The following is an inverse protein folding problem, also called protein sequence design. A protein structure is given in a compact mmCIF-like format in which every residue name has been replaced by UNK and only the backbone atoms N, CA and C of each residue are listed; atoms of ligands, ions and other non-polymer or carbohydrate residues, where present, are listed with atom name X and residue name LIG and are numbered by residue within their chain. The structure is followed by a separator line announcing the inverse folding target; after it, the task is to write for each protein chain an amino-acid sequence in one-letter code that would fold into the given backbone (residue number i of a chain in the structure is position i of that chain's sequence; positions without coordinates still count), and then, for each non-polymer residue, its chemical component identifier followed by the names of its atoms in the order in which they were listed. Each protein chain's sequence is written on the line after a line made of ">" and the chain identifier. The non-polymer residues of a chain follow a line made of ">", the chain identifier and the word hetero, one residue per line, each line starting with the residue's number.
data_IF_697901066419
#
_entry.id   IF_697901066419
#
_cell.length_a   1.000
_cell.length_b   1.000
_cell.length_c   1.000
_cell.angle_alpha   90.00
_cell.angle_beta   90.00
_cell.angle_gamma   90.00
#
_symmetry.space_group_name_H-M   'P 1'
#
loop_
_entity.id
_entity.type
_entity.pdbx_description
1 polymer ?
#
# COMPACT_ATOMS: atom_id res chain seq x y z
N UNK A 1 -9.66 -8.27 -24.84
CA UNK A 1 -10.93 -8.23 -23.69
C UNK A 1 -10.37 -9.14 -22.46
N UNK A 2 -9.76 -8.24 -21.67
CA UNK A 2 -9.87 -9.11 -20.30
C UNK A 2 -10.96 -8.64 -19.09
N UNK A 3 -11.62 -9.58 -18.76
CA UNK A 3 -12.74 -8.86 -17.81
C UNK A 3 -12.04 -8.81 -16.41
N UNK A 4 -13.01 -8.25 -15.39
CA UNK A 4 -12.16 -8.47 -13.77
C UNK A 4 -12.13 -9.74 -13.48
N UNK A 5 -11.44 -10.87 -12.61
CA UNK A 5 -11.48 -11.69 -12.62
C UNK A 5 -12.68 -12.12 -11.30
N UNK A 6 -13.41 -12.16 -11.48
CA UNK A 6 -14.19 -13.15 -10.60
C UNK A 6 -13.53 -14.48 -9.85
N UNK A 7 -13.39 -13.95 -8.45
CA UNK A 7 -13.05 -15.31 -7.28
C UNK A 7 -13.66 -16.82 -7.86
N UNK A 8 -13.16 -17.89 -8.50
CA UNK A 8 -13.24 -18.79 -8.60
C UNK A 8 -14.32 -19.02 -7.41
N UNK A 9 -15.34 -19.88 -7.56
CA UNK A 9 -16.44 -20.98 -6.41
C UNK A 9 -15.98 -22.23 -6.15
N UNK A 10 -15.87 -22.89 -5.47
CA UNK A 10 -16.17 -24.30 -5.42
C UNK A 10 -14.69 -25.18 -5.49
N UNK A 11 -14.20 -25.64 -4.46
CA UNK A 11 -14.42 -27.22 -4.02
C UNK A 11 -14.16 -27.56 -2.41
N UNK A 12 -15.23 -27.86 -1.80
CA UNK A 12 -14.79 -28.53 -0.61
C UNK A 12 -15.59 -29.43 -0.25
N UNK A 13 -14.97 -30.86 -0.41
CA UNK A 13 -15.25 -31.65 -0.14
C UNK A 13 -13.90 -33.45 0.10
N UNK A 14 -13.83 -33.98 1.19
CA UNK A 14 -13.50 -35.09 1.49
C UNK A 14 -11.53 -34.87 1.96
N UNK A 15 -11.78 -35.53 3.31
CA UNK A 15 -10.70 -36.23 4.42
C UNK A 15 -11.20 -37.58 4.34
N UNK A 16 -10.29 -38.32 5.55
CA UNK A 16 -9.59 -38.13 5.72
C UNK A 16 -8.23 -40.09 4.69
N UNK A 17 -7.09 -39.99 5.81
CA UNK A 17 -6.39 -41.04 6.39
C UNK A 17 -5.20 -41.48 6.49
N UNK A 18 -4.52 -41.43 7.20
CA UNK A 18 -2.83 -42.19 7.27
C UNK A 18 -2.13 -42.44 6.41
N UNK A 19 -0.72 -42.04 7.56
CA UNK A 19 0.03 -42.97 7.97
C UNK A 19 1.27 -42.27 8.68
N UNK A 20 1.83 -42.44 10.03
CA UNK A 20 3.30 -41.80 10.26
C UNK A 20 4.36 -43.28 10.24
N UNK A 21 5.73 -43.41 10.03
CA UNK A 21 6.03 -43.74 11.55
C UNK A 21 7.53 -42.63 11.54
N UNK A 22 7.87 -42.39 13.01
CA UNK A 22 8.87 -42.58 13.55
C UNK A 22 10.37 -43.09 13.19
N UNK A 23 11.35 -42.03 13.86
CA UNK A 23 12.83 -41.85 14.11
C UNK A 23 13.63 -43.36 14.20
N UNK A 24 15.04 -43.01 14.45
CA UNK A 24 16.13 -42.36 14.85
C UNK A 24 17.45 -42.44 14.63
N UNK A 25 18.70 -41.44 15.19
CA UNK A 25 19.94 -41.32 14.99
C UNK A 25 20.67 -41.97 14.43
N UNK A 26 22.32 -41.76 14.32
CA UNK A 26 23.43 -41.54 15.31
C UNK A 26 24.84 -40.99 14.51
N UNK A 27 25.16 -40.15 15.39
CA UNK A 27 26.68 -39.85 15.35
C UNK A 27 27.60 -39.98 14.40
N UNK A 28 28.93 -39.00 14.51
CA UNK A 28 29.74 -38.93 14.24
C UNK A 28 30.41 -37.95 13.87
N UNK A 29 30.93 -36.84 14.64
CA UNK A 29 32.64 -36.49 14.94
C UNK A 29 32.98 -36.06 13.43
N UNK A 30 33.73 -34.70 13.54
CA UNK A 30 36.05 -34.91 13.98
C UNK A 30 35.58 -33.31 13.41
N UNK A 31 36.72 -32.58 14.62
CA UNK A 31 36.79 -31.30 14.76
C UNK A 31 37.69 -30.76 13.57
N UNK A 32 37.78 -29.19 13.19
CA UNK A 32 38.81 -28.62 12.55
C UNK A 32 37.79 -27.01 13.02
N UNK A 33 39.55 -26.30 13.96
CA UNK A 33 39.36 -25.07 14.68
C UNK A 33 39.27 -24.01 12.96
N UNK A 34 38.97 -22.83 13.29
CA UNK A 34 39.65 -21.83 12.95
C UNK A 34 39.28 -20.16 13.28
N UNK A 35 39.73 -19.62 13.81
CA UNK A 35 39.37 -18.30 14.44
C UNK A 35 39.70 -17.01 13.64
N UNK A 36 38.24 -16.30 13.52
CA UNK A 36 38.76 -14.83 13.20
C UNK A 36 37.78 -14.89 12.12
N UNK A 37 36.13 -14.76 11.84
CA UNK A 37 35.77 -13.38 11.10
C UNK A 37 35.00 -12.67 12.31
N UNK A 38 35.07 -11.14 12.79
CA UNK A 38 34.29 -10.71 13.11
C UNK A 38 32.91 -10.32 12.30
N UNK A 39 31.62 -10.96 12.58
CA UNK A 39 30.69 -10.67 12.14
C UNK A 39 30.05 -8.64 12.43
N UNK A 40 30.62 -8.44 11.58
CA UNK A 40 30.07 -6.96 10.92
C UNK A 40 28.37 -7.28 11.02
N UNK A 41 27.99 -7.52 12.44
CA UNK A 41 26.66 -6.46 12.75
C UNK A 41 26.56 -5.66 11.13
N UNK A 42 25.69 -6.09 10.00
CA UNK A 42 25.29 -4.84 8.95
C UNK A 42 23.99 -4.14 9.80
N UNK A 43 24.30 -3.35 10.14
CA UNK A 43 23.14 -2.13 10.63
C UNK A 43 21.41 -2.86 9.96
N UNK A 44 20.92 -3.26 10.48
CA UNK A 44 20.01 -3.22 9.42
C UNK A 44 19.36 -1.85 8.94
N UNK A 45 19.11 -1.75 7.45
CA UNK A 45 18.62 -0.78 6.63
C UNK A 45 17.50 0.39 7.32
N UNK A 46 16.67 0.99 7.91
CA UNK A 46 16.34 1.95 8.03
C UNK A 46 14.85 1.49 7.89
N UNK A 47 14.74 1.06 6.98
CA UNK A 47 13.19 0.38 6.12
C UNK A 47 12.87 -1.04 7.12
N UNK A 48 13.66 -1.76 7.18
CA UNK A 48 13.26 -3.50 8.03
C UNK A 48 12.91 -2.69 9.40
N UNK A 49 13.60 -1.93 10.37
CA UNK A 49 12.97 -1.26 11.59
C UNK A 49 11.48 -0.97 11.63
N UNK A 50 11.24 0.15 10.49
CA UNK A 50 9.95 0.88 10.28
C UNK A 50 8.97 -0.69 9.78
N UNK A 51 9.48 -1.70 8.65
CA UNK A 51 8.92 -3.09 8.08
C UNK A 51 8.70 -4.04 9.54
N UNK A 52 9.39 -4.12 9.88
CA UNK A 52 9.30 -5.07 11.53
C UNK A 52 8.05 -4.40 12.24
N UNK A 53 8.25 -3.15 12.67
CA UNK A 53 7.36 -1.77 13.49
C UNK A 53 5.37 -1.92 12.81
N UNK A 54 5.70 -1.95 10.95
CA UNK A 54 4.66 -2.35 10.54
C UNK A 54 3.93 -3.92 10.72
N UNK A 55 4.78 -5.17 10.64
CA UNK A 55 4.27 -6.13 10.74
C UNK A 55 3.75 -6.76 12.15
N UNK A 56 4.46 -6.10 13.57
CA UNK A 56 3.85 -6.27 14.42
C UNK A 56 2.69 -5.48 14.79
N UNK A 57 2.16 -4.41 13.88
CA UNK A 57 1.11 -3.48 14.00
C UNK A 57 0.14 -4.27 12.76
N UNK A 58 0.31 -5.20 12.60
CA UNK A 58 -0.86 -5.70 11.22
C UNK A 58 -0.87 -7.24 11.70
N UNK A 59 -0.30 -8.18 12.31
CA UNK A 59 -0.38 -9.58 12.72
C UNK A 59 -1.24 -9.91 13.61
N UNK A 60 -1.73 -9.05 14.22
CA UNK A 60 -3.49 -9.45 14.90
C UNK A 60 -4.41 -9.62 13.89
N UNK A 61 -4.25 -8.94 12.62
CA UNK A 61 -5.59 -8.87 11.86
C UNK A 61 -4.90 -9.67 10.81
N UNK A 62 -3.88 -10.45 10.66
CA UNK A 62 -3.56 -11.11 9.52
C UNK A 62 -4.36 -12.80 9.10
N UNK A 63 -4.97 -13.47 9.87
CA UNK A 63 -5.88 -14.59 10.12
C UNK A 63 -7.29 -14.29 10.02
N UNK A 64 -8.07 -12.91 9.72
CA UNK A 64 -8.99 -12.81 9.26
C UNK A 64 -9.67 -13.38 8.06
N UNK A 65 -10.27 -13.20 7.46
CA UNK A 65 -10.58 -13.68 6.36
C UNK A 65 -10.89 -12.87 5.17
N UNK A 66 -10.84 -12.31 3.99
CA UNK A 66 -10.76 -11.53 3.09
C UNK A 66 -10.14 -10.31 3.26
N UNK A 67 -8.85 -10.66 4.46
CA UNK A 67 -7.80 -9.27 4.14
C UNK A 67 -7.22 -8.79 3.19
N UNK A 68 -6.99 -7.84 2.69
CA UNK A 68 -6.29 -6.93 1.87
C UNK A 68 -5.44 -5.82 2.55
N UNK A 69 -3.93 -5.74 2.43
CA UNK A 69 -3.04 -5.31 2.65
C UNK A 69 -2.94 -3.98 1.63
N UNK A 70 -2.62 -2.90 1.89
CA UNK A 70 -2.51 -1.77 0.79
C UNK A 70 -1.50 -0.62 1.20
N UNK A 71 -0.66 -0.44 0.75
CA UNK A 71 0.14 1.28 1.10
C UNK A 71 -0.31 1.88 0.02
N UNK A 72 -0.42 3.23 0.20
CA UNK A 72 -0.81 4.33 -0.64
C UNK A 72 0.16 5.32 -0.27
N UNK A 73 0.14 5.85 -1.60
CA UNK A 73 0.84 7.65 -1.59
C UNK A 73 0.07 8.91 -0.87
N UNK A 74 0.44 9.27 -0.14
CA UNK A 74 -0.10 10.50 0.79
C UNK A 74 0.61 11.87 1.18
N UNK A 75 0.12 13.07 2.09
CA UNK A 75 0.56 13.90 2.54
C UNK A 75 0.45 13.78 4.05
N UNK A 76 0.95 13.40 4.57
CA UNK A 76 0.54 13.21 6.32
C UNK A 76 0.40 15.08 6.57
N UNK A 77 0.10 15.90 6.76
CA UNK A 77 0.30 17.25 7.49
C UNK A 77 0.87 17.62 7.98
N UNK A 78 1.84 18.29 7.68
CA UNK A 78 2.92 18.60 8.97
C UNK A 78 2.35 19.77 9.64
N UNK A 79 2.22 19.49 11.39
CA UNK A 79 2.00 20.08 12.03
C UNK A 79 2.76 21.78 11.49
N UNK A 80 2.22 22.72 11.64
CA UNK A 80 2.04 24.13 10.81
C UNK A 80 3.61 24.98 11.69
N UNK A 81 4.56 24.54 12.37
CA UNK A 81 5.09 24.66 13.39
C UNK A 81 6.72 24.73 13.28
N UNK A 82 7.24 24.42 12.29
CA UNK A 82 8.73 24.89 12.36
C UNK A 82 9.16 25.50 11.57
N UNK A 83 8.95 27.03 11.69
CA UNK A 83 10.03 28.26 11.49
C UNK A 83 10.25 28.69 13.03
N UNK A 84 11.92 28.50 13.13
CA UNK A 84 12.39 28.95 14.38
C UNK A 84 11.69 27.81 15.15
N UNK A 85 13.31 27.00 15.07
CA UNK A 85 13.80 26.48 16.41
C UNK A 85 15.36 26.11 15.87
N UNK A 86 16.22 26.97 16.10
CA UNK A 86 17.95 26.47 16.69
C UNK A 86 18.69 26.53 15.49
N UNK A 87 19.35 27.24 15.23
CA UNK A 87 21.12 27.57 14.66
C UNK A 87 21.23 26.86 16.26
N UNK A 88 21.64 25.31 16.02
CA UNK A 88 22.85 24.90 17.12
C UNK A 88 24.00 24.73 16.54
N UNK A 89 25.45 25.16 16.66
CA UNK A 89 26.36 24.97 15.91
C UNK A 89 26.66 23.42 16.44
N UNK A 90 27.08 22.83 15.74
CA UNK A 90 27.43 21.20 15.78
C UNK A 90 29.14 21.24 16.06
N UNK A 91 29.22 20.49 17.45
CA UNK A 91 30.67 20.64 17.97
C UNK A 91 31.51 20.07 16.43
N UNK A 92 32.63 20.40 16.61
CA UNK A 92 33.96 20.18 15.61
C UNK A 92 34.49 18.64 16.02
N UNK A 93 33.98 17.63 15.31
CA UNK A 93 34.74 16.65 16.02
C UNK A 93 34.13 15.14 15.95
N UNK A 94 33.06 15.05 15.46
CA UNK A 94 31.84 14.05 15.53
C UNK A 94 32.36 13.17 13.74
N UNK A 95 32.44 12.02 13.91
CA UNK A 95 32.99 11.16 13.12
C UNK A 95 31.62 10.54 12.29
N UNK A 96 31.60 11.00 11.08
CA UNK A 96 30.13 10.38 10.16
C UNK A 96 29.74 8.79 10.28
N UNK A 97 28.87 8.65 11.45
CA UNK A 97 28.33 7.37 11.50
C UNK A 97 27.05 7.52 11.88
N UNK A 98 25.81 6.91 11.03
CA UNK A 98 24.43 7.21 11.72
C UNK A 98 24.04 8.62 10.71
N UNK A 99 23.36 8.22 9.33
CA UNK A 99 21.96 9.20 9.18
C UNK A 99 21.97 9.90 10.16
N UNK A 100 21.54 11.26 10.77
CA UNK A 100 20.42 11.75 11.80
C UNK A 100 19.48 10.97 11.74
N UNK A 101 18.63 10.38 12.61
CA UNK A 101 17.64 9.50 13.23
C UNK A 101 15.97 10.53 12.13
N UNK A 102 16.50 11.95 12.62
CA UNK A 102 15.51 12.78 12.05
C UNK A 102 14.56 12.17 10.29
N UNK A 103 15.72 11.79 9.47
CA UNK A 103 15.71 12.41 7.74
C UNK A 103 15.37 10.81 7.66
N UNK A 104 15.51 9.45 8.30
CA UNK A 104 15.34 8.50 8.22
C UNK A 104 13.32 8.20 7.98
N UNK A 105 12.94 7.35 6.81
CA UNK A 105 11.35 7.09 7.35
C UNK A 105 11.04 6.72 8.72
N UNK A 106 9.94 6.37 9.36
CA UNK A 106 9.31 6.33 10.60
C UNK A 106 8.13 6.79 10.88
N UNK A 107 7.15 5.61 11.75
CA UNK A 107 5.97 5.26 11.88
C UNK A 107 5.54 6.61 12.18
N UNK A 108 4.52 7.27 12.35
CA UNK A 108 3.94 8.65 12.88
C UNK A 108 3.24 7.76 14.13
N UNK A 109 3.39 8.03 15.46
CA UNK A 109 2.80 7.36 16.39
C UNK A 109 1.38 8.23 17.21
N UNK A 110 1.30 9.17 16.79
CA UNK A 110 0.08 9.84 17.06
C UNK A 110 -0.71 10.38 16.15
N UNK A 111 -2.11 9.45 15.55
CA UNK A 111 -3.02 9.05 15.04
C UNK A 111 -4.23 9.93 14.58
N UNK A 112 -3.76 11.32 14.66
CA UNK A 112 -4.56 12.63 14.35
C UNK A 112 -4.50 13.54 13.28
N UNK A 113 -3.36 13.52 12.85
CA UNK A 113 -3.00 13.66 11.31
C UNK A 113 -4.03 14.18 10.73
N UNK A 114 -4.42 15.55 9.80
CA UNK A 114 -4.81 15.46 8.37
C UNK A 114 -3.39 14.75 7.72
N UNK A 115 -4.45 13.99 7.21
CA UNK A 115 -3.97 13.03 5.83
C UNK A 115 -4.79 13.36 4.51
N UNK A 116 -3.92 13.29 3.21
CA UNK A 116 -4.58 13.65 2.13
C UNK A 116 -3.85 12.30 1.46
N UNK A 117 -4.97 11.43 1.16
CA UNK A 117 -4.47 10.62 0.16
C UNK A 117 -4.55 11.15 -1.27
N UNK A 118 -3.68 10.75 -2.12
CA UNK A 118 -3.03 10.69 -3.65
C UNK A 118 -1.94 11.93 -3.44
N UNK A 119 -1.90 12.00 -5.07
CA UNK A 119 -0.45 12.82 -5.65
C UNK A 119 -1.27 13.96 -6.76
N UNK A 120 -0.22 14.50 -7.20
CA UNK A 120 -0.57 15.66 -8.29
C UNK A 120 -0.66 14.79 -9.87
N UNK A 121 -1.27 15.27 -10.54
CA UNK A 121 -1.56 14.86 -11.46
C UNK A 121 -0.31 14.86 -12.63
N UNK A 122 0.75 15.75 -12.35
CA UNK A 122 2.03 15.14 -13.06
C UNK A 122 2.74 13.68 -12.56
N UNK A 123 2.77 13.95 -11.08
CA UNK A 123 3.22 12.92 -10.80
C UNK A 123 2.31 11.40 -11.06
N UNK A 124 1.61 11.88 -10.75
CA UNK A 124 1.07 10.37 -11.27
C UNK A 124 1.36 9.88 -12.57
N UNK A 125 1.28 10.86 -13.49
CA UNK A 125 1.82 10.14 -14.78
C UNK A 125 3.21 9.86 -14.86
N UNK A 126 3.98 10.62 -14.38
CA UNK A 126 5.06 10.41 -14.06
C UNK A 126 6.20 8.45 -13.52
N UNK A 127 4.86 8.52 -12.43
CA UNK A 127 4.72 7.12 -12.25
C UNK A 127 4.50 6.18 -12.38
N UNK A 128 3.08 6.27 -12.82
CA UNK A 128 2.98 5.46 -14.18
C UNK A 128 3.85 4.91 -15.08
N UNK A 129 4.24 5.64 -15.96
CA UNK A 129 4.87 5.64 -17.12
C UNK A 129 6.57 4.87 -16.35
N UNK A 130 7.02 5.19 -15.43
CA UNK A 130 7.69 4.32 -14.45
C UNK A 130 7.99 2.71 -14.31
N UNK A 131 6.48 2.63 -13.98
CA UNK A 131 6.28 1.48 -14.05
C UNK A 131 5.80 0.96 -15.18
N UNK A 132 5.54 1.62 -16.56
CA UNK A 132 5.17 0.96 -17.51
C UNK A 132 6.72 0.67 -18.31
N UNK A 133 7.78 1.38 -18.07
CA UNK A 133 9.08 1.37 -18.94
C UNK A 133 10.51 0.80 -17.85
N UNK A 134 10.47 1.21 -16.93
CA UNK A 134 11.48 1.08 -16.20
C UNK A 134 11.79 0.07 -15.05
N UNK A 135 10.94 -0.28 -14.12
CA UNK A 135 11.15 -0.86 -12.82
C UNK A 135 10.80 -2.49 -13.41
N UNK A 136 9.54 -2.45 -13.64
CA UNK A 136 8.96 -3.76 -14.04
C UNK A 136 8.21 -4.07 -15.33
N UNK A 137 8.49 -3.06 -16.28
CA UNK A 137 8.10 -3.36 -17.45
C UNK A 137 6.89 -4.11 -17.77
N UNK A 138 5.43 -3.94 -16.82
CA UNK A 138 4.69 -4.70 -16.53
C UNK A 138 3.26 -3.95 -17.53
N UNK A 139 2.93 -4.95 -18.15
CA UNK A 139 1.86 -4.34 -19.18
C UNK A 139 0.19 -3.87 -17.94
N UNK A 140 -0.06 -2.55 -18.20
CA UNK A 140 -1.16 -2.54 -17.57
C UNK A 140 -2.42 -3.00 -18.16
N UNK A 141 -3.51 -3.18 -16.99
CA UNK A 141 -4.73 -3.74 -17.66
C UNK A 141 -5.34 -2.44 -16.80
N UNK A 142 -6.62 -1.74 -17.95
CA UNK A 142 -6.92 -0.44 -17.62
C UNK A 142 -8.73 -1.50 -17.15
N UNK A 143 -9.48 -0.42 -16.23
CA UNK A 143 -10.93 -0.95 -16.23
C UNK A 143 -11.25 0.93 -15.69
N UNK A 144 -12.78 0.93 -16.31
CA UNK A 144 -13.60 2.24 -16.07
C UNK A 144 -14.64 1.47 -14.94
N UNK A 145 -14.70 1.81 -13.27
CA UNK A 145 -16.22 1.35 -12.60
C UNK A 145 -16.38 2.54 -12.38
N UNK A 146 -17.72 2.58 -11.79
CA UNK A 146 -18.64 3.10 -10.86
C UNK A 146 -18.73 2.59 -9.54
N UNK A 147 -18.37 3.25 -8.51
CA UNK A 147 -18.41 2.52 -7.09
C UNK A 147 -19.59 3.59 -6.35
N UNK A 148 -20.70 3.11 -5.91
CA UNK A 148 -21.62 3.45 -5.42
C UNK A 148 -21.52 3.02 -3.94
N UNK A 149 -21.50 4.10 -2.92
CA UNK A 149 -21.04 3.62 -1.28
C UNK A 149 -22.30 3.72 -0.56
N UNK A 150 -22.78 2.86 0.36
CA UNK A 150 -24.13 3.24 0.73
C UNK A 150 -23.78 2.60 2.29
N UNK A 151 -24.74 2.91 3.58
CA UNK A 151 -24.63 2.45 4.35
C UNK A 151 -24.39 0.82 4.56
N UNK A 152 -25.01 0.24 3.65
CA UNK A 152 -25.00 -1.53 3.04
C UNK A 152 -23.40 -1.45 2.94
N UNK A 153 -23.12 -1.11 1.69
CA UNK A 153 -21.97 -1.65 1.06
C UNK A 153 -21.15 -0.79 0.28
N UNK A 154 -19.92 -1.21 -0.57
CA UNK A 154 -19.54 -0.77 -1.87
C UNK A 154 -20.54 -1.63 -3.22
N UNK A 155 -20.92 -1.04 -3.65
CA UNK A 155 -21.56 -1.77 -5.10
C UNK A 155 -20.71 -0.93 -6.82
N UNK A 156 -20.23 -1.87 -6.81
CA UNK A 156 -19.39 -1.57 -8.05
C UNK A 156 -20.09 -1.92 -9.84
N UNK A 157 -20.01 -1.28 -10.13
CA UNK A 157 -20.36 -1.26 -11.56
C UNK A 157 -19.34 -1.40 -12.80
N UNK A 158 -19.46 -1.94 -13.80
CA UNK A 158 -18.34 -1.28 -15.03
C UNK A 158 -18.90 -0.62 -15.92
N UNK A 159 -18.13 0.31 -16.37
CA UNK A 159 -18.85 1.07 -17.39
C UNK A 159 -18.09 1.06 -18.28
N UNK A 160 -18.76 0.33 -19.40
CA UNK A 160 -18.25 0.15 -20.63
C UNK A 160 -17.87 1.54 -21.60
N UNK A 161 -17.48 1.43 -22.92
CA UNK A 161 -16.97 2.39 -23.75
C UNK A 161 -18.21 3.62 -24.55
N UNK A 162 -19.37 2.56 -24.69
CA UNK A 162 -20.29 3.35 -24.87
C UNK A 162 -20.99 3.65 -23.78
N UNK A 163 -20.59 3.51 -22.21
CA UNK A 163 -21.30 4.28 -21.44
C UNK A 163 -22.58 3.65 -21.17
N UNK A 164 -22.41 2.65 -21.12
CA UNK A 164 -23.18 0.99 -20.75
C UNK A 164 -22.55 0.45 -18.93
N UNK A 165 -23.82 0.45 -18.23
CA UNK A 165 -23.29 -0.26 -16.99
C UNK A 165 -23.56 -1.46 -16.45
N UNK A 166 -22.53 -1.94 -16.14
CA UNK A 166 -22.85 -3.48 -15.53
C UNK A 166 -22.34 -3.39 -14.41
N UNK A 167 -23.54 -4.23 -13.01
CA UNK A 167 -23.12 -4.74 -11.91
C UNK A 167 -22.25 -5.62 -11.79
N UNK A 168 -21.13 -5.47 -10.93
CA UNK A 168 -19.73 -6.42 -10.82
C UNK A 168 -19.64 -7.54 -9.38
N UNK A 169 -20.26 -6.50 -8.23
CA UNK A 169 -20.48 -6.76 -7.10
C UNK A 169 -20.72 -5.91 -6.06
N UNK A 170 -20.99 -6.27 -4.87
CA UNK A 170 -21.20 -5.77 -4.08
C UNK A 170 -20.41 -6.75 -2.81
N UNK A 171 -19.75 -5.37 -1.77
CA UNK A 171 -18.48 -5.74 -0.82
C UNK A 171 -19.20 -5.36 0.21
N UNK A 172 -18.68 -5.69 2.00
CA UNK A 172 -18.58 -4.67 3.00
C UNK A 172 -17.07 -4.28 3.17
N UNK A 173 -16.49 -3.35 2.88
CA UNK A 173 -14.96 -2.79 3.89
C UNK A 173 -14.96 -2.36 4.42
N UNK A 174 -14.27 -3.14 5.96
CA UNK A 174 -14.33 -2.81 7.19
C UNK A 174 -12.39 -2.61 7.17
N UNK A 175 -12.28 -0.87 7.57
CA UNK A 175 -10.86 -0.86 8.10
C UNK A 175 -10.48 -1.18 9.24
N UNK A 176 -9.36 -2.11 9.67
CA UNK A 176 -9.20 -2.41 10.76
C UNK A 176 -7.92 -1.59 11.31
N UNK A 177 -6.79 -1.42 10.52
CA UNK A 177 -5.82 -0.65 11.19
C UNK A 177 -4.86 0.35 10.11
N UNK A 178 -5.06 1.54 10.07
CA UNK A 178 -4.06 2.08 9.25
C UNK A 178 -2.39 3.16 9.94
N UNK A 179 -1.82 3.05 9.18
CA UNK A 179 -0.16 3.25 10.40
C UNK A 179 0.51 3.89 8.54
N UNK A 180 0.37 5.70 9.63
CA UNK A 180 0.95 6.34 8.66
C UNK A 180 2.75 5.98 8.72
N UNK A 181 3.75 6.37 7.93
CA UNK A 181 5.02 6.33 7.46
C UNK A 181 5.54 7.83 7.20
N UNK A 182 6.08 8.30 7.68
CA UNK A 182 6.81 9.68 7.17
C UNK A 182 7.67 9.22 6.19
N UNK A 183 7.86 10.19 5.51
CA UNK A 183 9.25 10.20 4.99
C UNK A 183 9.92 11.58 4.59
N UNK A 184 10.95 11.77 5.20
CA UNK A 184 11.80 12.91 5.09
C UNK A 184 12.67 12.83 3.99
N UNK A 185 12.91 14.23 3.41
CA UNK A 185 12.86 14.55 2.11
C UNK A 185 12.29 13.80 0.84
N UNK A 186 11.14 13.46 1.10
CA UNK A 186 10.00 13.03 -0.02
C UNK A 186 8.96 13.92 -0.39
N UNK A 187 8.42 14.02 -1.36
CA UNK A 187 7.16 15.16 -1.69
C UNK A 187 6.30 14.08 -1.15
N UNK A 188 6.15 12.89 -0.70
CA UNK A 188 4.67 12.13 -0.63
C UNK A 188 5.44 11.04 0.91
N UNK A 189 4.47 10.75 1.58
CA UNK A 189 4.22 9.71 2.61
C UNK A 189 4.00 8.34 2.34
N UNK A 190 3.70 7.69 3.09
CA UNK A 190 3.00 6.46 2.85
C UNK A 190 1.78 6.08 4.00
N UNK A 191 0.72 5.69 3.87
CA UNK A 191 -0.20 5.10 4.70
C UNK A 191 -0.16 3.39 3.72
N UNK A 192 0.10 2.72 5.60
CA UNK A 192 -0.53 1.25 4.88
C UNK A 192 -1.37 0.99 5.87
N UNK A 193 -2.55 0.44 4.96
CA UNK A 193 -3.70 0.25 5.79
C UNK A 193 -4.38 -1.46 5.54
N UNK A 194 -4.37 -1.99 6.08
CA UNK A 194 -5.22 -3.31 6.25
C UNK A 194 -6.98 -3.30 6.84
N UNK A 195 -7.56 -4.13 5.95
CA UNK A 195 -9.11 -3.86 5.51
C UNK A 195 -9.56 -5.60 5.39
N UNK A 196 -10.55 -5.95 6.02
CA UNK A 196 -11.47 -6.72 5.41
C UNK A 196 -12.00 -6.04 4.19
N UNK A 197 -12.40 -6.82 3.10
CA UNK A 197 -13.63 -6.98 2.12
C UNK A 197 -14.62 -7.93 1.68
N UNK A 198 -15.45 -7.97 3.18
CA UNK A 198 -15.89 -9.21 2.62
C UNK A 198 -17.20 -9.06 2.09
N UNK A 199 -17.36 -10.09 0.48
CA UNK A 199 -18.14 -10.39 -0.56
C UNK A 199 -19.63 -10.27 -0.13
N UNK A 200 -20.74 -9.89 -0.77
CA UNK A 200 -21.62 -10.53 -0.65
C UNK A 200 -22.19 -11.26 -1.37
N UNK A 201 -23.18 -12.19 -1.52
CA UNK A 201 -23.81 -13.19 -2.10
C UNK A 201 -24.26 -12.17 -3.37
N UNK A 202 -24.34 -12.81 -4.74
CA UNK A 202 -24.74 -12.57 -6.12
C UNK A 202 -26.24 -12.38 -5.81
N UNK A 203 -27.31 -13.25 -5.10
CA UNK A 203 -28.35 -12.74 -5.03
C UNK A 203 -28.57 -11.21 -4.51
N UNK A 204 -27.44 -10.90 -3.97
CA UNK A 204 -27.90 -9.10 -3.09
C UNK A 204 -27.89 -8.47 -4.29
N UNK A 205 -27.76 -8.70 -5.83
CA UNK A 205 -27.32 -7.65 -6.63
C UNK A 205 -28.89 -7.22 -6.95
N UNK A 206 -28.79 -5.44 -6.29
CA UNK A 206 -29.82 -4.82 -6.64
C UNK A 206 -30.72 -4.76 -7.91
N UNK A 207 -31.82 -4.36 -7.81
CA UNK A 207 -32.68 -4.69 -8.86
C UNK A 207 -32.47 -3.00 -9.53
N UNK A 208 -32.33 -2.37 -8.85
CA UNK A 208 -31.71 -0.55 -8.81
C UNK A 208 -30.82 -0.36 -8.27
N UNK A 209 -30.11 0.66 -8.94
CA UNK A 209 -29.01 0.92 -8.45
C UNK A 209 -29.17 1.52 -7.20
N UNK A 210 -28.43 1.25 -6.26
CA UNK A 210 -28.87 1.99 -4.77
C UNK A 210 -28.72 3.83 -5.26
N UNK A 211 -28.71 4.16 -4.53
CA UNK A 211 -28.45 5.98 -4.06
C UNK A 211 -27.47 5.83 -2.99
N UNK A 212 -26.38 6.56 -3.19
CA UNK A 212 -25.34 7.11 -2.13
C UNK A 212 -23.75 7.82 -3.17
N UNK A 213 -23.56 7.48 -1.65
CA UNK A 213 -22.22 8.40 -2.90
C UNK A 213 -20.84 7.51 -3.48
N UNK A 214 -21.05 8.50 -5.04
CA UNK A 214 -20.38 8.13 -6.22
C UNK A 214 -19.16 8.51 -6.58
N UNK A 215 -18.38 7.42 -6.86
CA UNK A 215 -16.81 7.57 -7.04
C UNK A 215 -16.60 6.93 -8.07
N UNK A 216 -16.73 7.78 -9.85
CA UNK A 216 -16.36 6.86 -10.73
C UNK A 216 -14.80 6.88 -10.67
N UNK A 217 -14.11 5.83 -11.14
CA UNK A 217 -12.70 5.27 -11.16
C UNK A 217 -11.98 5.03 -12.50
N UNK A 218 -11.43 5.60 -12.93
CA UNK A 218 -10.25 5.05 -13.92
C UNK A 218 -8.87 4.31 -13.85
N UNK A 219 -9.16 3.10 -13.63
CA UNK A 219 -7.75 2.71 -13.20
C UNK A 219 -6.62 1.65 -14.15
N UNK A 220 -5.51 1.50 -13.51
CA UNK A 220 -4.74 0.85 -14.50
C UNK A 220 -3.57 0.16 -13.46
N UNK A 221 -3.77 -1.43 -13.53
CA UNK A 221 -3.23 -2.52 -12.64
C UNK A 221 -2.11 -2.61 -13.57
N UNK A 222 -1.54 -3.43 -12.84
CA UNK A 222 -0.31 -3.92 -13.02
C UNK A 222 0.55 -4.82 -11.87
N UNK A 223 0.22 -6.36 -12.01
CA UNK A 223 0.85 -7.25 -11.23
C UNK A 223 2.27 -7.87 -11.05
N UNK A 224 3.30 -7.27 -10.39
CA UNK A 224 3.93 -8.48 -10.29
C UNK A 224 4.70 -8.83 -9.12
N UNK A 225 4.50 -10.43 -8.96
CA UNK A 225 4.85 -11.58 -8.50
C UNK A 225 3.79 -11.49 -7.22
N UNK A 226 3.82 -10.88 -5.97
CA UNK A 226 2.84 -10.68 -4.62
C UNK A 226 2.51 -9.34 -4.99
N UNK A 227 2.90 -8.87 -5.95
CA UNK A 227 2.02 -6.93 -5.48
C UNK A 227 1.38 -6.38 -6.75
N UNK A 228 0.42 -6.50 -6.54
CA UNK A 228 -0.59 -5.45 -7.84
C UNK A 228 -0.46 -3.95 -7.42
N UNK A 229 0.32 -2.95 -8.25
CA UNK A 229 0.05 -1.70 -8.47
C UNK A 229 -1.15 -1.28 -9.22
N UNK A 230 -1.76 -0.23 -8.28
CA UNK A 230 -2.81 0.69 -8.59
C UNK A 230 -2.91 2.11 -8.87
N UNK A 231 -2.65 2.63 -10.20
CA UNK A 231 -2.91 3.94 -10.75
C UNK A 231 -4.19 4.20 -10.87
N UNK A 232 -5.52 5.25 -10.11
CA UNK A 232 -6.18 5.45 -10.30
C UNK A 232 -6.76 6.69 -10.84
N UNK A 233 -7.05 6.89 -11.07
CA UNK A 233 -8.10 8.65 -11.64
C UNK A 233 -9.79 8.13 -10.81
N UNK A 234 -10.10 9.23 -9.65
CA UNK A 234 -11.30 9.42 -9.46
C UNK A 234 -11.57 10.40 -9.54
N UNK A 235 -13.02 10.29 -9.95
CA UNK A 235 -14.10 11.20 -10.70
C UNK A 235 -14.71 11.02 -12.31
N UNK A 236 -15.14 11.80 -12.70
CA UNK A 236 -15.80 11.82 -13.97
C UNK A 236 -14.52 12.28 -15.08
N UNK A 237 -15.08 11.98 -15.77
CA UNK A 237 -14.51 12.83 -17.38
C UNK A 237 -14.90 14.04 -17.60
N UNK A 238 -13.83 15.30 -17.52
CA UNK A 238 -14.34 16.27 -17.09
C UNK A 238 -14.68 16.76 -15.72
N UNK A 239 -14.52 16.40 -14.61
CA UNK A 239 -14.66 17.13 -13.18
C UNK A 239 -13.50 17.84 -13.00
N UNK A 240 -13.67 19.29 -12.24
CA UNK A 240 -12.50 19.93 -12.69
C UNK A 240 -11.43 19.63 -11.61
N UNK A 241 -11.89 18.86 -10.34
CA UNK A 241 -10.49 18.36 -9.28
C UNK A 241 -10.47 16.77 -9.21
N UNK A 242 -10.48 15.95 -9.94
CA UNK A 242 -10.14 14.45 -9.62
C UNK A 242 -9.07 14.51 -8.55
N UNK A 243 -9.20 13.11 -7.78
CA UNK A 243 -8.12 13.03 -6.97
C UNK A 243 -7.66 11.55 -7.87
N UNK A 244 -6.34 11.98 -7.69
CA UNK A 244 -5.07 11.07 -8.10
C UNK A 244 -4.63 10.29 -7.25
N UNK A 245 -4.72 8.79 -7.21
CA UNK A 245 -4.34 7.65 -6.42
C UNK A 245 -3.41 6.57 -6.67
N UNK A 246 -2.32 6.75 -6.11
CA UNK A 246 -1.15 5.82 -6.09
C UNK A 246 -1.07 4.93 -4.99
N UNK A 247 -1.53 3.39 -5.10
CA UNK A 247 -1.11 2.34 -4.39
C UNK A 247 -0.92 1.10 -4.61
N UNK A 248 -0.01 0.62 -4.02
CA UNK A 248 0.69 -1.07 -3.89
C UNK A 248 -0.28 -1.75 -3.32
N UNK A 249 -0.96 -3.41 -3.48
CA UNK A 249 -1.62 -3.90 -2.77
C UNK A 249 -0.83 -5.50 -2.92
N UNK A 250 -0.99 -6.48 -1.77
CA UNK A 250 -0.33 -7.52 -1.60
C UNK A 250 -1.56 -8.70 -2.23
N UNK A 251 -1.04 -9.35 -3.20
CA UNK A 251 -1.49 -10.64 -3.99
C UNK A 251 -1.18 -11.88 -2.53
N UNK A 252 -2.12 -12.16 -1.91
CA UNK A 252 -1.62 -13.29 -1.17
C UNK A 252 -2.58 -14.18 -0.96
N UNK A 253 -2.68 -15.66 -1.60
CA UNK A 253 -3.97 -16.63 -0.97
C UNK A 253 -3.86 -17.04 -0.08
N UNK A 254 -2.56 -16.50 0.71
CA UNK A 254 -2.91 -16.52 2.62
C UNK A 254 -1.97 -15.45 3.12
N UNK A 255 -2.60 -14.08 3.90
CA UNK A 255 -2.34 -12.85 3.92
C UNK A 255 -1.09 -13.33 5.40
N UNK A 256 -1.34 -14.24 6.26
CA UNK A 256 -1.07 -14.64 7.37
C UNK A 256 0.64 -15.20 6.99
N UNK A 257 0.27 -16.20 5.70
CA UNK A 257 1.86 -16.60 5.28
C UNK A 257 2.47 -15.64 4.51
N UNK A 258 1.62 -14.55 3.78
CA UNK A 258 2.53 -13.91 2.53
C UNK A 258 2.79 -12.64 3.11
N UNK A 259 2.13 -11.99 3.97
CA UNK A 259 3.08 -10.94 4.79
C UNK A 259 4.02 -11.02 5.88
N UNK A 260 5.25 -10.38 5.62
CA UNK A 260 6.40 -11.10 6.07
C UNK A 260 6.83 -9.79 6.22
N UNK A 261 8.00 -9.63 6.89
CA UNK A 261 8.60 -8.51 7.68
C UNK A 261 9.62 -8.18 6.04
N UNK A 262 10.08 -8.85 5.33
CA UNK A 262 11.05 -8.90 4.05
C UNK A 262 9.82 -8.36 3.30
N UNK A 263 8.65 -9.37 2.84
CA UNK A 263 7.59 -8.51 2.01
C UNK A 263 7.11 -6.90 2.14
N UNK A 264 6.97 -6.20 3.32
CA UNK A 264 6.96 -5.27 4.04
C UNK A 264 8.12 -4.36 3.77
N UNK A 265 9.34 -4.52 3.29
CA UNK A 265 10.51 -3.76 3.33
C UNK A 265 10.28 -3.41 1.88
N UNK A 266 9.86 -4.75 1.55
CA UNK A 266 9.73 -4.66 -0.26
C UNK A 266 8.59 -3.74 -0.40
N UNK A 267 7.36 -3.90 0.21
CA UNK A 267 6.36 -2.61 -0.60
C UNK A 267 7.20 -1.43 -0.32
N UNK A 268 7.25 -1.23 1.27
CA UNK A 268 8.29 0.15 1.31
C UNK A 268 9.08 0.60 0.05
N UNK A 269 9.90 -0.25 -0.33
CA UNK A 269 10.96 0.35 -1.43
C UNK A 269 10.43 0.60 -2.97
N UNK A 270 9.47 -0.63 -2.74
CA UNK A 270 8.60 -0.09 -4.21
C UNK A 270 8.09 1.04 -3.91
N UNK A 271 7.18 1.28 -3.33
CA UNK A 271 6.53 3.09 -3.29
C UNK A 271 7.37 3.85 -2.73
N UNK A 272 8.70 3.61 -2.39
CA UNK A 272 9.74 4.73 -1.77
C UNK A 272 10.44 5.71 -3.46
N UNK A 273 10.45 3.99 -4.34
CA UNK A 273 11.27 4.51 -5.49
C UNK A 273 10.17 5.53 -6.40
N UNK A 274 9.10 4.87 -6.63
CA UNK A 274 7.68 6.03 -7.22
C UNK A 274 7.82 7.32 -6.22
N UNK A 275 7.74 7.28 -5.10
CA UNK A 275 7.54 9.07 -4.38
C UNK A 275 8.73 9.94 -4.56
N UNK A 276 10.03 9.16 -5.18
CA UNK A 276 11.50 9.94 -4.97
C UNK A 276 11.66 10.03 -6.01
N UNK A 277 10.64 10.02 -7.23
CA UNK A 277 11.18 10.26 -9.03
C UNK A 277 11.10 11.18 -9.20
N UNK A 278 12.13 11.56 -9.82
CA UNK A 278 13.00 13.02 -10.19
C UNK A 278 11.99 13.70 -10.76
N UNK A 279 11.77 15.18 -10.22
CA UNK A 279 10.73 15.99 -10.66
C UNK A 279 9.00 15.63 -10.21
N UNK A 280 9.08 14.69 -9.41
CA UNK A 280 7.96 14.59 -8.23
C UNK A 280 7.78 15.79 -7.50
N UNK A 281 6.72 16.62 -7.64
CA UNK A 281 6.49 18.13 -6.92
C UNK A 281 5.63 18.08 -5.55
N UNK A 282 4.85 17.00 -4.93
CA UNK A 282 3.92 16.43 -4.22
C UNK A 282 2.75 17.03 -4.70
N UNK A 283 1.45 17.07 -3.82
CA UNK A 283 0.07 17.72 -3.85
C UNK A 283 0.11 19.00 -3.78
N UNK A 284 -0.54 19.88 -4.82
CA UNK A 284 -0.69 21.06 -4.52
C UNK A 284 -1.12 21.27 -3.67
N UNK A 285 -0.47 22.62 -2.78
CA UNK A 285 -0.72 23.57 -1.60
C UNK A 285 -2.01 24.01 -2.08
N UNK A 286 -2.88 24.29 -0.79
CA UNK A 286 -3.87 25.41 -1.08
C UNK A 286 -3.56 26.13 -0.73
N UNK A 287 -3.28 27.39 -1.55
CA UNK A 287 -3.11 28.94 -0.78
C UNK A 287 -3.76 28.87 0.32
N UNK A 288 -2.96 29.12 1.34
CA UNK A 288 -3.26 29.99 2.57
C UNK A 288 -4.74 30.50 2.06
N UNK A 289 -5.87 30.77 2.60
CA UNK A 289 -6.86 31.59 2.32
C UNK A 289 -6.04 32.64 3.68
N UNK A 290 -5.70 33.76 2.92
CA UNK A 290 -5.38 34.65 4.00
C UNK A 290 -4.11 35.73 3.10
N UNK A 291 -4.69 36.45 2.00
CA UNK A 291 -3.81 37.45 1.43
C UNK A 291 -5.03 38.07 0.45
N UNK A 292 -6.09 38.67 0.97
CA UNK A 292 -6.74 39.74 -0.20
C UNK A 292 -7.28 40.72 1.17
N UNK A 293 -6.46 41.58 1.30
CA UNK A 293 -6.72 43.53 1.46
C UNK A 293 -7.35 43.73 -0.25
#
# INVERSE_FOLDING_TARGET
>A
MSAPRTPSPLEAANVPASATPTAPATAAEAACRSPGHAEASLDPHPLFEVAASLLARLKPFLSEPHIEVEARLCSIGQPQKRARENTQKAPVGATPTLIPSRDAPRIVEDGHRRIQVGVSAEDFARMKAHVAEEAEALPFQQSVTEDVITKTGRYTYVVAEDGSESFVGCIAKRRLCNIEVLVPGCPYDVRVSISTEVPKAATSAPAVKPQGYVRRKRRWTATAESFEYAFTRVGADGQQCPSFEVEIEGVHANSQAGVTEAWLADLLRRLLALARLKGNTGLPQKPARGEHQ
#
